data_IF_424363124754
#
_entry.id   IF_424363124754
#
_cell.length_a   1.000
_cell.length_b   1.000
_cell.length_c   1.000
_cell.angle_alpha   90.00
_cell.angle_beta   90.00
_cell.angle_gamma   90.00
#
_symmetry.space_group_name_H-M   'P 1'
#
loop_
_entity.id
_entity.type
_entity.pdbx_description
1 polymer ?
#
# COMPACT_ATOMS: atom_id res chain seq x y z
N UNK A 1 -66.98 -13.21 48.94
CA UNK A 1 -66.62 -13.21 47.76
C UNK A 1 -66.75 -14.42 46.88
N UNK A 2 -68.29 -15.24 46.59
CA UNK A 2 -68.10 -16.30 46.02
C UNK A 2 -67.07 -16.69 44.92
N UNK A 3 -67.18 -18.26 44.37
CA UNK A 3 -66.34 -18.79 43.69
C UNK A 3 -66.88 -17.95 42.27
N UNK A 4 -68.22 -17.84 41.63
CA UNK A 4 -68.44 -17.13 40.68
C UNK A 4 -67.66 -15.55 40.12
N UNK A 5 -67.54 -14.89 41.66
CA UNK A 5 -66.86 -13.67 41.51
C UNK A 5 -65.90 -13.54 40.77
N UNK A 6 -64.75 -14.42 41.63
CA UNK A 6 -62.96 -14.86 41.45
C UNK A 6 -62.79 -15.28 39.62
N UNK A 7 -64.12 -16.12 39.53
CA UNK A 7 -64.33 -16.57 37.59
C UNK A 7 -64.18 -15.32 36.82
N UNK A 8 -65.28 -14.61 37.10
CA UNK A 8 -65.52 -13.18 36.22
C UNK A 8 -64.01 -12.53 36.17
N UNK A 9 -64.07 -12.28 37.72
CA UNK A 9 -62.57 -11.65 37.67
C UNK A 9 -61.18 -11.97 37.05
N UNK A 10 -60.93 -13.09 37.45
CA UNK A 10 -59.80 -13.77 36.22
C UNK A 10 -60.03 -13.86 34.42
N UNK A 11 -61.48 -13.76 34.54
CA UNK A 11 -61.70 -13.28 32.59
C UNK A 11 -61.22 -12.64 32.03
N UNK A 12 -61.77 -11.24 33.49
CA UNK A 12 -61.93 -9.81 32.84
C UNK A 12 -60.10 -9.34 33.15
N UNK A 13 -59.06 -9.73 33.67
CA UNK A 13 -58.13 -10.10 33.41
C UNK A 13 -56.96 -10.37 32.42
N UNK A 14 -57.38 -11.51 32.24
CA UNK A 14 -57.30 -12.36 30.87
C UNK A 14 -57.18 -11.76 29.50
N UNK A 15 -58.96 -11.27 29.88
CA UNK A 15 -58.96 -10.66 28.18
C UNK A 15 -57.97 -8.97 28.14
N UNK A 16 -57.98 -8.54 29.28
CA UNK A 16 -57.28 -7.05 29.59
C UNK A 16 -55.61 -7.75 29.04
N UNK A 17 -55.17 -8.88 29.14
CA UNK A 17 -53.89 -9.03 28.86
C UNK A 17 -53.91 -9.44 27.45
N UNK A 18 -54.61 -10.14 26.94
CA UNK A 18 -54.74 -10.48 25.40
C UNK A 18 -54.83 -9.22 24.78
N UNK A 19 -56.00 -8.18 24.99
CA UNK A 19 -55.73 -6.92 24.39
C UNK A 19 -54.53 -6.29 24.69
N UNK A 20 -53.59 -6.23 25.29
CA UNK A 20 -52.49 -5.56 26.29
C UNK A 20 -51.38 -6.25 24.81
N UNK A 21 -51.36 -7.76 25.06
CA UNK A 21 -50.56 -8.25 23.87
C UNK A 21 -50.46 -8.05 22.34
N UNK A 22 -52.44 -8.25 22.04
CA UNK A 22 -52.45 -7.93 20.89
C UNK A 22 -52.14 -5.99 20.40
N UNK A 23 -52.05 -5.72 21.07
CA UNK A 23 -51.68 -3.61 20.78
C UNK A 23 -50.32 -4.02 20.64
N UNK A 24 -49.74 -4.37 21.40
CA UNK A 24 -48.03 -4.53 21.58
C UNK A 24 -47.33 -5.13 19.80
N UNK A 25 -48.13 -6.31 19.64
CA UNK A 25 -47.99 -6.54 18.27
C UNK A 25 -48.11 -5.85 17.19
N UNK A 26 -49.45 -5.52 17.17
CA UNK A 26 -49.91 -4.11 16.19
C UNK A 26 -48.60 -3.18 16.41
N UNK A 27 -48.20 -2.23 16.88
CA UNK A 27 -47.28 -1.81 17.57
C UNK A 27 -45.84 -2.18 16.73
N UNK A 28 -45.39 -3.36 17.35
CA UNK A 28 -44.22 -4.20 16.77
C UNK A 28 -44.57 -3.96 15.30
N UNK A 29 -45.36 -5.07 14.46
CA UNK A 29 -45.93 -4.88 13.12
C UNK A 29 -45.36 -3.70 12.58
N UNK A 30 -46.49 -2.63 13.12
CA UNK A 30 -46.31 -0.92 12.60
C UNK A 30 -44.77 -0.85 12.97
N UNK A 31 -43.88 -0.95 13.92
CA UNK A 31 -42.78 -0.45 13.81
C UNK A 31 -41.77 -1.03 12.68
N UNK A 32 -42.39 -2.48 12.59
CA UNK A 32 -41.44 -3.13 11.42
C UNK A 32 -41.79 -2.72 10.29
N UNK A 33 -43.19 -2.21 9.96
CA UNK A 33 -43.45 -1.79 8.29
C UNK A 33 -43.14 -0.45 7.91
N UNK A 34 -42.89 0.39 9.22
CA UNK A 34 -42.57 1.97 8.70
C UNK A 34 -40.53 1.78 8.54
N UNK A 35 -40.56 1.06 9.66
CA UNK A 35 -38.97 0.63 9.19
C UNK A 35 -38.51 0.45 7.89
N UNK A 36 -38.85 -0.72 7.38
CA UNK A 36 -38.91 -1.20 6.04
C UNK A 36 -38.94 -0.31 4.88
N UNK A 37 -40.29 0.41 4.99
CA UNK A 37 -40.32 1.22 4.28
C UNK A 37 -39.82 2.45 4.13
N UNK A 38 -39.35 3.48 5.79
CA UNK A 38 -37.47 4.15 5.39
C UNK A 38 -36.69 3.60 4.67
N UNK A 39 -36.37 2.21 5.12
CA UNK A 39 -34.81 1.97 4.77
C UNK A 39 -35.07 1.43 3.03
N UNK A 40 -36.21 1.25 2.43
CA UNK A 40 -36.87 1.09 1.03
C UNK A 40 -36.55 2.87 0.61
N UNK A 41 -37.33 3.86 1.15
CA UNK A 41 -37.38 5.28 0.60
C UNK A 41 -35.35 5.73 0.99
N UNK A 42 -34.71 5.35 1.57
CA UNK A 42 -33.10 5.88 1.71
C UNK A 42 -32.28 5.11 0.57
N UNK A 43 -33.13 4.06 0.39
CA UNK A 43 -31.99 3.26 -0.61
C UNK A 43 -32.78 3.40 -1.83
N UNK A 44 -33.48 3.83 -1.87
CA UNK A 44 -34.54 4.41 -3.53
C UNK A 44 -33.06 5.97 -3.75
N UNK A 45 -33.66 6.99 -2.26
CA UNK A 45 -32.84 8.07 -2.45
C UNK A 45 -31.51 8.72 -3.32
N UNK A 46 -30.54 6.55 -2.62
CA UNK A 46 -29.05 6.32 -2.52
C UNK A 46 -28.51 6.37 -4.17
N UNK A 47 -29.55 5.50 -4.70
CA UNK A 47 -29.77 5.23 -6.51
C UNK A 47 -29.84 5.97 -6.80
N UNK A 48 -31.05 6.76 -6.98
CA UNK A 48 -31.46 7.94 -7.90
C UNK A 48 -29.97 9.13 -7.69
N UNK A 49 -29.82 9.03 -6.83
CA UNK A 49 -29.01 10.31 -6.31
C UNK A 49 -26.89 10.03 -6.06
N UNK A 50 -26.68 8.82 -6.70
CA UNK A 50 -25.69 7.63 -7.18
C UNK A 50 -24.39 9.26 -7.24
N UNK A 51 -24.61 9.78 -8.03
CA UNK A 51 -23.52 10.46 -9.01
C UNK A 51 -23.75 11.90 -7.10
N UNK A 52 -24.09 12.30 -7.10
CA UNK A 52 -24.29 13.12 -6.06
C UNK A 52 -23.07 13.04 -4.82
N UNK A 53 -23.91 11.37 -4.29
CA UNK A 53 -23.49 10.42 -3.27
C UNK A 53 -21.72 10.39 -3.38
N UNK A 54 -21.67 9.58 -4.95
CA UNK A 54 -20.35 9.35 -5.18
C UNK A 54 -19.14 10.41 -5.39
N UNK A 55 -20.25 11.77 -5.58
CA UNK A 55 -19.23 12.99 -5.72
C UNK A 55 -18.57 14.00 -4.44
N UNK A 56 -19.40 13.45 -3.23
CA UNK A 56 -19.64 13.99 -1.93
C UNK A 56 -18.47 12.84 -1.27
N UNK A 57 -18.51 12.20 -1.63
CA UNK A 57 -17.43 10.78 -1.03
C UNK A 57 -16.23 10.88 -1.80
N UNK A 58 -16.00 11.45 -2.71
CA UNK A 58 -14.86 11.71 -3.23
C UNK A 58 -14.17 12.72 -3.06
N UNK A 59 -14.83 14.29 -2.78
CA UNK A 59 -14.53 15.32 -1.86
C UNK A 59 -14.43 14.71 -0.66
N UNK A 60 -14.44 14.19 0.31
CA UNK A 60 -14.30 13.59 1.61
C UNK A 60 -12.96 12.75 1.71
N UNK A 61 -12.63 11.94 1.06
CA UNK A 61 -11.95 10.35 1.10
C UNK A 61 -10.88 11.73 0.23
N UNK A 62 -10.61 12.89 -0.84
CA UNK A 62 -9.19 13.62 -1.26
C UNK A 62 -9.12 14.28 0.03
N UNK A 63 -10.04 14.99 0.70
CA UNK A 63 -9.37 15.55 1.77
C UNK A 63 -9.14 15.19 2.93
N UNK A 64 -9.52 13.30 3.20
CA UNK A 64 -9.07 12.75 3.65
C UNK A 64 -7.57 11.82 3.76
N UNK A 65 -7.24 11.76 2.46
CA UNK A 65 -6.17 11.03 2.03
C UNK A 65 -4.71 11.55 2.58
N UNK A 66 -4.40 12.80 2.45
CA UNK A 66 -3.57 13.28 3.15
C UNK A 66 -3.11 12.84 4.70
N UNK A 67 -4.22 12.80 5.33
CA UNK A 67 -4.50 11.95 6.68
C UNK A 67 -4.26 10.99 6.74
N UNK A 68 -4.99 10.00 5.97
CA UNK A 68 -4.65 8.78 6.07
C UNK A 68 -3.44 8.05 6.05
N UNK A 69 -3.08 8.99 4.65
CA UNK A 69 -1.27 8.50 4.16
C UNK A 69 -0.10 8.75 5.53
N UNK A 70 -0.81 9.78 6.23
CA UNK A 70 0.21 10.37 7.04
C UNK A 70 0.29 9.82 8.55
N UNK A 71 -0.78 8.99 8.62
CA UNK A 71 -1.27 7.89 9.98
C UNK A 71 -0.40 6.86 9.79
N UNK A 72 -0.83 6.36 7.99
CA UNK A 72 0.37 5.01 7.81
C UNK A 72 1.47 5.06 7.43
N UNK A 73 2.08 6.34 7.27
CA UNK A 73 3.35 6.93 7.29
C UNK A 73 4.09 6.95 8.73
N UNK A 74 3.43 7.51 9.84
CA UNK A 74 3.46 7.46 11.49
C UNK A 74 3.53 6.02 11.74
N UNK A 75 2.78 5.14 11.51
CA UNK A 75 2.88 4.06 12.06
C UNK A 75 4.13 2.58 11.43
N UNK A 76 4.25 3.22 10.37
CA UNK A 76 5.60 2.91 9.21
C UNK A 76 6.92 3.18 10.25
N UNK A 77 7.04 4.37 10.12
CA UNK A 77 8.24 5.01 11.21
C UNK A 77 8.40 4.88 12.15
N UNK A 78 7.27 4.87 13.03
CA UNK A 78 7.65 4.57 14.73
C UNK A 78 8.57 3.60 15.27
N UNK A 79 9.14 2.52 14.25
CA UNK A 79 10.28 1.51 14.52
C UNK A 79 11.35 1.86 14.67
N UNK A 80 11.35 3.06 13.25
CA UNK A 80 12.69 3.92 13.09
C UNK A 80 12.85 4.94 13.76
N UNK A 81 11.89 5.62 13.83
CA UNK A 81 11.96 6.61 15.72
C UNK A 81 12.42 6.41 16.76
N UNK A 82 11.61 4.79 16.96
CA UNK A 82 12.10 4.13 18.26
C UNK A 82 13.46 4.11 18.43
N UNK A 83 14.14 3.34 17.39
CA UNK A 83 15.82 2.36 17.09
C UNK A 83 16.35 4.06 17.78
N UNK A 84 16.27 5.19 17.27
CA UNK A 84 16.90 6.30 16.86
C UNK A 84 16.76 6.94 18.56
N UNK A 85 15.53 6.96 19.16
CA UNK A 85 15.04 7.29 20.38
C UNK A 85 15.94 6.71 21.32
N UNK A 86 16.44 5.21 21.41
CA UNK A 86 16.99 4.48 21.84
C UNK A 86 18.40 4.84 22.08
N UNK A 87 18.80 5.25 21.00
CA UNK A 87 19.95 5.66 21.10
C UNK A 87 20.25 7.47 21.18
N UNK A 88 19.45 8.36 21.27
CA UNK A 88 19.97 9.68 21.30
C UNK A 88 19.44 9.90 23.32
N UNK A 89 18.26 9.23 23.92
CA UNK A 89 17.80 9.18 24.78
C UNK A 89 18.90 9.61 26.17
N UNK A 90 19.77 7.90 26.12
CA UNK A 90 20.86 7.94 27.15
C UNK A 90 22.00 8.78 26.62
N UNK A 91 22.31 9.13 25.47
CA UNK A 91 23.41 10.89 25.46
C UNK A 91 22.77 11.77 25.79
N UNK A 92 21.44 11.85 25.63
CA UNK A 92 21.00 13.79 26.26
C UNK A 92 20.58 13.94 27.52
N UNK A 93 20.84 12.26 28.23
CA UNK A 93 20.38 12.50 29.80
C UNK A 93 21.86 12.80 30.42
N UNK A 94 22.91 12.15 29.48
CA UNK A 94 24.70 12.49 30.15
C UNK A 94 24.64 14.20 29.73
N UNK A 95 24.28 14.86 28.71
CA UNK A 95 24.61 15.98 28.57
C UNK A 95 23.67 16.87 29.39
N UNK A 96 21.93 16.90 29.47
CA UNK A 96 21.12 17.83 30.28
C UNK A 96 21.01 17.77 31.29
N UNK A 97 20.27 18.41 32.29
CA UNK A 97 20.24 18.64 33.94
C UNK A 97 18.62 18.31 34.02
N UNK A 98 17.70 18.46 33.05
CA UNK A 98 16.68 17.55 33.09
C UNK A 98 16.27 16.44 32.25
N UNK A 99 15.88 15.37 33.18
CA UNK A 99 15.20 14.07 32.34
C UNK A 99 13.73 14.52 31.45
N UNK A 100 13.03 15.06 31.67
CA UNK A 100 12.19 16.17 31.13
C UNK A 100 12.34 16.43 29.97
N UNK A 101 13.45 17.21 29.77
CA UNK A 101 13.78 18.15 28.73
C UNK A 101 14.68 17.18 27.55
N UNK A 102 15.88 16.20 28.29
CA UNK A 102 16.27 15.40 27.32
C UNK A 102 15.33 14.56 26.68
N UNK A 103 14.51 14.29 27.06
CA UNK A 103 13.35 13.23 26.82
C UNK A 103 12.50 13.90 25.28
N UNK A 104 11.83 14.98 26.00
CA UNK A 104 11.51 15.72 24.92
C UNK A 104 12.39 15.80 23.50
N UNK A 105 13.69 16.32 23.76
CA UNK A 105 14.33 16.77 22.60
C UNK A 105 15.04 15.77 21.90
N UNK A 106 15.44 14.13 22.78
CA UNK A 106 15.44 12.84 21.49
C UNK A 106 13.99 12.56 21.09
N UNK A 107 13.11 12.86 21.50
CA UNK A 107 12.08 12.27 20.81
C UNK A 107 12.03 13.09 19.55
N UNK A 108 12.18 14.69 19.56
CA UNK A 108 12.13 15.63 18.57
C UNK A 108 13.30 15.22 17.28
N UNK A 109 14.52 14.88 17.87
CA UNK A 109 15.46 14.31 16.89
C UNK A 109 15.25 12.93 16.20
N UNK A 110 14.48 12.33 17.01
CA UNK A 110 14.53 11.00 16.26
C UNK A 110 12.81 10.95 15.50
N UNK A 111 12.28 12.16 15.53
CA UNK A 111 11.18 12.47 14.24
C UNK A 111 11.98 12.81 13.38
N UNK A 112 12.24 14.31 13.87
CA UNK A 112 13.52 14.77 12.77
C UNK A 112 14.16 13.67 11.75
N UNK A 113 14.96 12.84 12.22
CA UNK A 113 16.04 11.96 11.41
C UNK A 113 14.62 10.50 10.96
N UNK A 114 13.69 10.37 11.21
CA UNK A 114 13.04 9.44 10.75
C UNK A 114 12.40 9.63 9.45
N UNK A 115 11.97 11.07 9.22
CA UNK A 115 11.01 11.81 8.58
C UNK A 115 12.85 11.92 7.29
N UNK A 116 14.21 12.60 8.12
CA UNK A 116 14.98 12.69 6.81
C UNK A 116 15.23 11.05 6.28
N UNK A 117 15.13 10.11 7.42
CA UNK A 117 15.21 8.66 6.10
C UNK A 117 14.44 8.42 5.62
N UNK A 118 13.17 9.30 5.47
CA UNK A 118 12.06 8.56 4.56
C UNK A 118 12.23 9.50 3.24
N UNK A 119 12.90 10.79 3.55
CA UNK A 119 12.94 11.83 2.38
C UNK A 119 14.10 11.19 1.54
N UNK A 120 15.21 10.74 1.80
CA UNK A 120 16.62 10.35 1.36
C UNK A 120 16.18 8.97 1.02
N UNK A 121 15.19 8.09 1.18
CA UNK A 121 14.10 6.94 0.72
C UNK A 121 14.16 7.12 -0.76
N UNK A 122 13.06 8.27 -0.39
CA UNK A 122 12.19 8.77 -1.22
C UNK A 122 12.51 9.30 -2.63
N UNK A 123 13.81 10.25 -2.70
CA UNK A 123 14.89 10.76 -3.23
C UNK A 123 15.68 9.81 -4.13
N UNK A 124 16.43 9.11 -3.54
CA UNK A 124 17.15 8.07 -4.25
C UNK A 124 16.23 7.24 -5.08
N UNK A 125 14.80 6.91 -4.45
CA UNK A 125 14.22 6.15 -5.61
C UNK A 125 13.67 6.74 -6.48
N UNK A 126 13.19 8.10 -6.67
CA UNK A 126 12.85 8.97 -7.56
C UNK A 126 13.73 9.19 -8.55
N UNK A 127 15.25 10.01 -7.53
CA UNK A 127 16.74 9.86 -8.56
C UNK A 127 17.27 8.47 -9.16
N UNK A 128 16.57 7.31 -8.68
CA UNK A 128 17.14 5.91 -9.56
C UNK A 128 16.10 5.61 -10.46
N UNK A 129 14.88 5.63 -10.26
CA UNK A 129 13.47 5.19 -11.05
C UNK A 129 13.24 5.96 -12.42
N UNK A 130 13.27 7.38 -12.26
CA UNK A 130 12.77 8.51 -13.04
C UNK A 130 13.72 8.77 -14.38
N UNK A 131 15.26 8.95 -14.34
CA UNK A 131 16.49 8.65 -15.29
C UNK A 131 16.45 7.36 -16.25
N UNK A 132 16.35 6.17 -15.45
CA UNK A 132 16.08 5.05 -16.16
C UNK A 132 14.68 4.43 -16.86
N UNK A 133 13.63 5.07 -16.22
CA UNK A 133 12.69 4.67 -16.90
C UNK A 133 12.29 5.63 -18.22
N UNK A 134 13.26 6.79 -18.05
CA UNK A 134 13.04 7.27 -19.67
C UNK A 134 14.52 7.09 -20.35
N UNK A 135 15.74 6.92 -20.09
CA UNK A 135 16.22 6.31 -20.94
C UNK A 135 15.83 5.33 -21.12
N UNK A 136 15.30 3.95 -20.48
CA UNK A 136 14.76 2.91 -21.27
C UNK A 136 13.72 2.93 -21.97
N UNK A 137 12.44 4.18 -22.09
CA UNK A 137 11.81 4.47 -22.83
C UNK A 137 12.28 4.69 -24.19
N UNK A 138 13.19 5.43 -23.98
CA UNK A 138 13.92 6.33 -25.38
C UNK A 138 14.95 5.38 -26.02
N UNK A 139 15.76 4.79 -25.39
CA UNK A 139 16.29 3.60 -25.77
C UNK A 139 15.81 2.48 -26.35
N UNK A 140 13.62 2.40 -26.18
CA UNK A 140 13.44 0.80 -26.67
C UNK A 140 12.93 1.68 -28.35
N UNK A 141 12.55 3.18 -27.83
CA UNK A 141 11.81 3.62 -29.05
C UNK A 141 13.11 3.60 -30.58
N UNK A 142 14.06 4.01 -30.07
CA UNK A 142 15.31 4.18 -30.86
C UNK A 142 15.90 3.15 -31.22
N UNK A 143 16.08 1.93 -30.48
CA UNK A 143 16.47 0.55 -30.37
C UNK A 143 15.52 -0.42 -31.64
N UNK A 144 14.05 -0.04 -31.58
CA UNK A 144 13.11 -0.58 -31.91
C UNK A 144 13.76 -1.33 -33.49
N UNK A 145 13.51 0.16 -34.81
CA UNK A 145 13.84 0.32 -35.81
C UNK A 145 14.83 -0.63 -36.70
N UNK A 146 15.88 -0.43 -35.61
CA UNK A 146 17.41 -1.05 -35.75
C UNK A 146 17.45 -2.88 -35.76
N UNK A 147 16.85 -3.32 -34.73
CA UNK A 147 16.91 -4.40 -34.28
C UNK A 147 16.32 -5.10 -34.65
N UNK A 148 14.97 -4.35 -35.46
CA UNK A 148 13.73 -5.35 -36.29
C UNK A 148 14.35 -5.56 -37.49
N UNK A 149 15.28 -4.55 -38.47
CA UNK A 149 16.15 -4.76 -39.46
C UNK A 149 16.68 -5.53 -39.37
N UNK A 150 17.63 -5.52 -38.07
CA UNK A 150 18.39 -6.83 -37.60
C UNK A 150 17.97 -8.06 -37.97
N UNK A 151 16.65 -8.51 -37.24
CA UNK A 151 16.02 -9.63 -37.54
C UNK A 151 15.57 -10.00 -38.81
N UNK A 152 14.91 -9.60 -39.70
CA UNK A 152 14.52 -9.54 -40.82
C UNK A 152 15.86 -10.15 -41.71
N UNK A 153 17.06 -9.29 -41.73
CA UNK A 153 17.97 -9.29 -42.20
C UNK A 153 18.47 -11.08 -41.93
N UNK A 154 18.61 -11.18 -40.76
CA UNK A 154 18.97 -12.25 -39.97
C UNK A 154 17.79 -13.44 -40.80
N UNK A 155 17.10 -13.61 -40.74
CA UNK A 155 15.78 -14.51 -41.32
C UNK A 155 15.85 -14.36 -43.05
N UNK A 156 16.17 -12.91 -43.64
CA UNK A 156 16.74 -13.12 -44.71
C UNK A 156 17.72 -14.03 -45.70
N UNK A 157 18.78 -13.51 -45.22
CA UNK A 157 20.24 -14.18 -45.20
C UNK A 157 20.31 -15.89 -44.87
N UNK A 158 19.35 -16.52 -44.76
CA UNK A 158 19.16 -17.93 -45.06
C UNK A 158 19.90 -18.55 -43.96
N UNK A 159 20.17 -17.71 -42.96
CA UNK A 159 20.43 -19.15 -41.56
C UNK A 159 19.34 -19.78 -40.90
N UNK A 160 18.32 -19.11 -41.13
CA UNK A 160 17.30 -20.31 -40.62
C UNK A 160 16.31 -21.15 -42.14
N UNK A 161 17.01 -20.93 -43.29
CA UNK A 161 16.47 -21.15 -44.67
C UNK A 161 16.29 -22.61 -45.17
N UNK A 162 16.59 -23.44 -44.28
CA UNK A 162 16.96 -24.52 -44.43
C UNK A 162 15.21 -25.44 -44.42
N UNK A 163 13.85 -24.95 -43.95
CA UNK A 163 12.78 -25.39 -43.83
C UNK A 163 11.92 -24.95 -44.57
N UNK A 164 11.97 -23.80 -45.43
CA UNK A 164 10.87 -23.47 -46.21
C UNK A 164 9.97 -23.01 -45.40
N UNK A 165 9.88 -21.95 -44.05
CA UNK A 165 9.01 -21.51 -43.68
C UNK A 165 9.03 -20.27 -43.75
N UNK A 166 10.16 -19.67 -44.54
CA UNK A 166 10.74 -18.13 -45.04
C UNK A 166 10.05 -17.23 -45.16
N UNK A 167 8.88 -17.21 -45.80
CA UNK A 167 8.16 -16.32 -46.31
C UNK A 167 7.14 -15.90 -45.40
N UNK A 168 6.27 -17.05 -44.68
CA UNK A 168 5.28 -16.52 -43.65
C UNK A 168 5.87 -16.40 -42.85
N UNK A 169 7.59 -16.44 -41.85
CA UNK A 169 8.17 -15.78 -40.62
C UNK A 169 8.33 -14.63 -41.39
N UNK A 170 8.60 -14.57 -42.60
CA UNK A 170 8.94 -12.91 -42.73
C UNK A 170 7.57 -11.99 -42.90
N UNK A 171 6.60 -12.60 -43.15
CA UNK A 171 5.31 -11.92 -43.43
C UNK A 171 5.09 -11.45 -41.79
N UNK A 172 4.93 -12.36 -40.94
CA UNK A 172 4.46 -12.72 -39.62
C UNK A 172 5.76 -11.03 -39.13
N UNK A 173 6.64 -11.38 -38.91
CA UNK A 173 7.50 -10.85 -38.75
C UNK A 173 7.19 -9.16 -39.42
N UNK A 174 7.10 -8.73 -40.46
CA UNK A 174 6.99 -7.50 -40.73
C UNK A 174 5.57 -6.85 -40.37
N UNK A 175 4.52 -7.90 -40.46
CA UNK A 175 3.63 -7.18 -39.76
C UNK A 175 3.44 -6.75 -38.32
N UNK A 176 4.32 -7.60 -36.95
CA UNK A 176 4.92 -7.37 -36.03
C UNK A 176 5.11 -6.16 -35.94
N UNK A 177 6.50 -5.96 -37.43
CA UNK A 177 7.09 -4.90 -37.10
C UNK A 177 6.26 -3.51 -37.25
N UNK A 178 5.24 -3.89 -38.37
CA UNK A 178 4.47 -2.77 -38.62
C UNK A 178 3.04 -1.78 -37.20
N UNK A 179 2.60 -3.17 -36.85
CA UNK A 179 1.87 -3.23 -35.92
C UNK A 179 2.17 -2.76 -34.32
N UNK A 180 3.97 -3.12 -34.23
CA UNK A 180 5.09 -2.22 -33.00
C UNK A 180 5.41 -0.97 -33.15
N UNK A 181 5.52 -0.41 -34.86
CA UNK A 181 5.97 0.87 -35.17
C UNK A 181 4.58 1.56 -35.01
N UNK A 182 3.68 1.11 -35.49
CA UNK A 182 2.19 2.14 -35.52
C UNK A 182 1.75 2.33 -34.20
N UNK A 183 1.83 1.38 -33.20
CA UNK A 183 1.98 1.68 -32.14
C UNK A 183 2.57 2.54 -31.20
N UNK A 184 4.38 2.42 -31.34
CA UNK A 184 4.92 2.94 -30.83
C UNK A 184 5.10 5.01 -31.58
N UNK A 185 4.41 4.86 -32.42
CA UNK A 185 4.24 6.20 -33.02
C UNK A 185 2.91 6.56 -32.91
N UNK A 186 2.22 5.94 -32.94
CA UNK A 186 0.60 6.72 -33.59
C UNK A 186 0.10 6.97 -31.60
N UNK A 187 0.23 6.02 -31.12
CA UNK A 187 -0.65 5.56 -29.43
C UNK A 187 0.66 5.83 -28.27
N UNK A 188 1.85 5.69 -28.79
CA UNK A 188 3.03 5.72 -27.48
C UNK A 188 3.28 7.00 -27.28
N UNK A 189 3.87 7.46 -28.66
CA UNK A 189 4.46 8.49 -28.80
C UNK A 189 3.69 9.66 -28.48
N UNK A 190 2.57 9.91 -29.10
CA UNK A 190 1.72 11.05 -28.48
C UNK A 190 1.14 10.87 -27.23
N UNK A 191 0.71 9.82 -26.40
CA UNK A 191 0.22 10.08 -25.63
C UNK A 191 1.64 10.17 -24.54
N UNK A 192 2.73 9.96 -24.53
CA UNK A 192 3.87 10.22 -23.85
C UNK A 192 4.00 11.92 -23.83
N UNK A 193 4.22 12.55 -25.20
CA UNK A 193 3.79 13.91 -25.17
C UNK A 193 2.94 14.81 -24.65
N UNK A 194 1.33 13.90 -24.45
CA UNK A 194 0.32 14.80 -23.99
C UNK A 194 0.25 14.57 -22.47
N UNK A 195 1.15 13.10 -21.85
CA UNK A 195 1.72 13.03 -20.73
C UNK A 195 2.45 14.56 -20.05
N UNK A 196 3.39 14.43 -21.01
CA UNK A 196 4.50 15.31 -20.20
C UNK A 196 3.78 16.87 -20.81
N UNK A 197 2.48 17.39 -21.99
CA UNK A 197 2.60 18.48 -21.75
C UNK A 197 1.44 18.49 -20.14
N UNK A 198 0.94 17.25 -20.30
CA UNK A 198 -0.01 17.54 -18.54
C UNK A 198 0.86 17.83 -17.31
N UNK A 199 1.98 17.44 -17.30
CA UNK A 199 3.08 17.33 -16.55
C UNK A 199 3.76 19.05 -16.36
N UNK A 200 3.49 19.54 -17.98
CA UNK A 200 3.42 21.08 -18.00
C UNK A 200 2.54 21.43 -17.55
N UNK A 201 1.13 21.52 -17.63
CA UNK A 201 -0.05 21.80 -17.26
C UNK A 201 -0.31 21.59 -15.68
N UNK A 202 0.28 20.38 -15.27
CA UNK A 202 0.21 20.04 -13.61
C UNK A 202 0.78 20.28 -13.02
N UNK A 203 1.35 22.38 -13.25
CA UNK A 203 1.54 22.84 -12.01
C UNK A 203 0.82 22.64 -10.25
N UNK A 204 -0.66 23.32 -11.22
CA UNK A 204 -1.41 23.03 -10.16
C UNK A 204 -1.73 21.66 -9.42
N UNK A 205 -1.27 21.04 -10.08
CA UNK A 205 -1.21 19.06 -9.93
C UNK A 205 -0.20 18.90 -8.81
N UNK A 206 0.52 19.36 -8.84
CA UNK A 206 2.04 19.20 -8.89
C UNK A 206 2.07 20.07 -7.41
N UNK A 207 1.75 21.53 -7.01
CA UNK A 207 1.23 22.29 -6.14
C UNK A 207 0.26 20.79 -4.78
N UNK A 208 -0.92 21.00 -5.68
CA UNK A 208 -1.64 19.56 -4.64
C UNK A 208 -1.11 18.23 -4.43
N UNK A 209 -0.23 18.36 -4.90
CA UNK A 209 0.74 16.86 -4.48
C UNK A 209 1.40 16.95 -3.29
N UNK A 210 2.12 18.07 -3.49
CA UNK A 210 3.19 18.71 -2.91
C UNK A 210 2.66 19.43 -1.16
N UNK A 211 1.35 19.86 -1.33
CA UNK A 211 0.82 20.52 -0.18
C UNK A 211 -0.30 19.02 -0.05
N UNK A 212 -0.39 18.22 0.08
CA UNK A 212 -0.32 17.05 0.15
C UNK A 212 0.30 16.04 0.86
N UNK A 213 1.74 16.03 0.17
CA UNK A 213 2.74 15.68 0.50
C UNK A 213 3.33 16.72 2.32
N UNK A 214 3.58 17.82 2.07
CA UNK A 214 3.44 18.29 3.52
C UNK A 214 2.67 18.36 4.17
N UNK A 215 1.48 18.42 4.18
CA UNK A 215 -0.33 18.17 5.19
C UNK A 215 0.53 16.40 5.49
N UNK A 216 0.65 15.49 4.44
CA UNK A 216 1.17 14.10 5.43
C UNK A 216 2.36 14.43 6.57
N UNK A 217 3.60 14.69 5.74
CA UNK A 217 4.03 15.08 7.10
C UNK A 217 3.93 15.48 8.65
N UNK A 218 3.12 17.09 8.27
CA UNK A 218 2.77 17.46 9.76
C UNK A 218 1.89 16.03 10.27
N UNK A 219 1.20 15.55 9.64
CA UNK A 219 0.48 14.46 10.55
C UNK A 219 1.62 13.39 10.77
N UNK A 220 2.22 13.26 9.84
CA UNK A 220 3.50 12.17 11.18
C UNK A 220 4.25 12.62 12.03
N UNK A 221 4.04 14.49 12.06
CA UNK A 221 4.79 14.52 13.23
C UNK A 221 4.13 14.73 14.37
N UNK A 222 3.09 15.17 14.05
CA UNK A 222 1.80 15.12 15.40
C UNK A 222 1.80 13.73 15.67
N UNK A 223 1.10 13.38 14.69
CA UNK A 223 0.57 11.47 15.79
C UNK A 223 2.48 10.97 16.22
N UNK A 224 3.42 11.00 15.97
CA UNK A 224 4.32 10.49 16.58
C UNK A 224 5.00 11.22 17.84
N UNK A 225 4.41 12.97 17.83
CA UNK A 225 5.11 13.61 18.82
C UNK A 225 3.60 13.48 20.04
N UNK A 226 2.57 13.28 20.19
CA UNK A 226 1.44 12.66 20.76
C UNK A 226 1.16 11.48 21.08
N UNK A 227 1.39 10.01 20.47
CA UNK A 227 1.17 8.56 20.47
C UNK A 227 0.98 8.34 21.28
N UNK A 228 1.53 8.16 23.22
CA UNK A 228 1.17 7.99 24.05
C UNK A 228 -0.47 8.56 24.22
N UNK A 229 -0.51 10.01 24.53
CA UNK A 229 -1.93 10.73 24.55
C UNK A 229 -2.88 10.18 23.63
N UNK A 230 -2.98 10.36 22.15
CA UNK A 230 -3.75 9.19 21.40
C UNK A 230 -4.14 7.85 21.66
N UNK A 231 -2.94 6.73 22.28
CA UNK A 231 -3.28 5.95 22.90
C UNK A 231 -4.16 5.83 23.96
N UNK A 232 -3.73 6.84 24.94
CA UNK A 232 -3.95 7.41 26.17
C UNK A 232 -5.62 7.43 25.91
N UNK A 233 -6.17 8.29 25.28
CA UNK A 233 -7.70 8.89 24.75
C UNK A 233 -8.32 7.75 24.05
N UNK A 234 -7.96 7.03 23.41
CA UNK A 234 -8.42 5.93 22.77
C UNK A 234 -9.08 4.99 23.26
N UNK A 235 -8.16 4.42 24.50
CA UNK A 235 -8.31 3.78 25.72
C UNK A 235 -9.73 4.22 26.71
N UNK A 236 -9.36 5.61 26.88
CA UNK A 236 -10.66 6.61 27.28
C UNK A 236 -11.95 6.20 26.52
N UNK A 237 -12.11 6.13 25.27
CA UNK A 237 -13.44 6.16 24.54
C UNK A 237 -13.81 4.96 24.84
N UNK A 238 -12.73 3.49 24.51
CA UNK A 238 -13.31 2.91 24.38
C UNK A 238 -13.85 1.85 25.86
N UNK A 239 -13.26 2.67 26.83
CA UNK A 239 -13.99 2.22 28.62
C UNK A 239 -15.43 3.29 28.44
N UNK A 240 -15.57 4.70 27.86
CA UNK A 240 -16.79 5.22 27.84
C UNK A 240 -18.33 4.38 27.10
N UNK A 241 -17.63 4.11 25.68
CA UNK A 241 -18.55 3.12 25.06
C UNK A 241 -18.98 1.81 25.58
N UNK A 242 -17.89 1.10 26.31
CA UNK A 242 -17.98 -0.36 26.55
C UNK A 242 -17.85 -0.83 27.41
N UNK A 243 -18.34 -1.52 28.73
CA UNK A 243 -18.81 -2.06 29.84
C UNK A 243 -17.30 -2.91 30.18
N UNK A 244 -16.30 -2.29 31.46
CA UNK A 244 -15.06 -2.58 31.82
C UNK A 244 -14.64 -3.88 30.96
N UNK A 245 -15.61 -5.14 30.72
CA UNK A 245 -15.22 -6.72 30.65
C UNK A 245 -15.03 -6.31 28.93
N UNK A 246 -16.22 -5.82 28.42
CA UNK A 246 -16.01 -5.84 26.71
C UNK A 246 -14.75 -4.94 26.68
N UNK A 247 -14.33 -4.06 27.11
CA UNK A 247 -12.76 -2.74 26.95
C UNK A 247 -11.94 -2.93 27.13
N UNK A 248 -11.61 -4.47 28.19
CA UNK A 248 -10.36 -5.19 28.38
C UNK A 248 -10.26 -5.78 27.01
N UNK A 249 -10.96 -6.41 26.57
CA UNK A 249 -10.76 -7.48 24.96
C UNK A 249 -10.79 -6.79 24.06
N UNK A 250 -11.54 -5.56 23.94
CA UNK A 250 -11.06 -4.46 22.85
C UNK A 250 -9.19 -4.33 22.81
N UNK A 251 -8.96 -3.32 24.13
CA UNK A 251 -7.51 -3.10 24.23
C UNK A 251 -6.94 -4.44 24.40
N UNK A 252 -6.83 -5.15 24.60
CA UNK A 252 -5.90 -6.17 24.31
C UNK A 252 -6.21 -6.96 23.04
N UNK A 253 -7.09 -6.95 22.19
CA UNK A 253 -6.97 -7.18 20.97
C UNK A 253 -6.31 -6.08 20.35
N UNK A 254 -6.16 -4.99 20.27
CA UNK A 254 -5.56 -3.51 19.98
C UNK A 254 -4.35 -3.96 20.24
N UNK A 255 -4.08 -4.32 21.50
CA UNK A 255 -2.47 -4.69 22.10
C UNK A 255 -1.71 -5.88 21.20
N UNK A 256 -2.55 -6.71 20.74
CA UNK A 256 -1.88 -7.86 20.39
C UNK A 256 -2.01 -7.38 18.65
N UNK A 257 -2.73 -6.96 18.05
CA UNK A 257 -2.30 -6.44 16.81
C UNK A 257 -1.25 -5.55 16.70
N UNK A 258 -1.14 -4.72 17.34
CA UNK A 258 -0.15 -3.36 17.39
C UNK A 258 0.92 -4.40 17.62
N UNK A 259 1.53 -5.04 18.67
CA UNK A 259 2.71 -6.52 18.53
C UNK A 259 2.77 -7.04 17.41
N UNK A 260 1.67 -7.84 16.73
CA UNK A 260 2.33 -8.47 15.27
C UNK A 260 2.22 -7.79 14.50
N UNK A 261 1.59 -6.55 13.98
CA UNK A 261 1.83 -5.96 12.98
C UNK A 261 3.45 -4.87 12.90
N UNK A 262 3.16 -4.26 14.34
CA UNK A 262 4.72 -4.19 14.58
C UNK A 262 6.07 -4.97 14.22
N UNK A 263 5.99 -6.11 14.97
CA UNK A 263 6.98 -7.21 14.24
C UNK A 263 7.33 -7.10 13.11
N UNK A 264 5.76 -7.19 11.84
CA UNK A 264 5.63 -7.69 10.98
C UNK A 264 6.87 -6.16 10.05
N UNK A 265 6.70 -5.05 10.38
CA UNK A 265 6.83 -4.16 10.00
C UNK A 265 8.20 -4.09 10.14
N UNK A 266 8.96 -4.47 11.12
CA UNK A 266 10.23 -3.95 11.82
C UNK A 266 11.01 -5.73 11.44
N UNK A 267 10.20 -6.41 10.57
CA UNK A 267 10.80 -7.73 9.83
C UNK A 267 11.14 -7.29 8.49
N UNK A 268 9.99 -6.51 8.10
CA UNK A 268 9.80 -6.12 6.47
C UNK A 268 11.04 -4.89 6.07
N UNK A 269 11.13 -4.24 7.26
CA UNK A 269 12.60 -3.42 6.67
C UNK A 269 13.95 -4.27 6.92
N UNK A 270 14.30 -4.97 7.78
CA UNK A 270 15.22 -5.84 7.89
C UNK A 270 15.64 -6.68 6.64
N UNK A 271 14.16 -7.66 6.43
CA UNK A 271 14.64 -8.27 5.59
C UNK A 271 14.62 -7.31 4.09
N UNK A 272 13.79 -6.21 3.32
CA UNK A 272 13.83 -5.41 2.47
C UNK A 272 15.54 -5.04 2.55
N UNK A 273 16.53 -5.09 3.56
CA UNK A 273 17.57 -4.78 3.77
C UNK A 273 18.54 -5.13 3.34
N UNK A 274 18.31 -6.55 3.76
CA UNK A 274 19.08 -8.12 3.48
C UNK A 274 18.79 -8.53 1.77
N UNK A 275 17.38 -8.31 1.20
CA UNK A 275 17.18 -8.61 -0.13
C UNK A 275 18.02 -7.55 -1.14
N UNK A 276 18.01 -6.21 -0.39
CA UNK A 276 19.27 -5.43 -1.31
C UNK A 276 20.30 -5.72 -1.54
N UNK A 277 20.80 -6.23 -0.12
CA UNK A 277 22.15 -6.68 -0.35
C UNK A 277 22.57 -8.05 -0.94
N UNK A 278 21.82 -8.82 -0.89
CA UNK A 278 21.81 -10.27 -1.82
C UNK A 278 21.57 -9.72 -3.27
N UNK A 279 20.58 -8.85 -3.12
CA UNK A 279 20.57 -8.67 -5.12
C UNK A 279 21.38 -7.91 -5.69
N UNK A 280 22.15 -6.70 -4.83
CA UNK A 280 23.23 -6.08 -4.86
C UNK A 280 24.72 -7.26 -5.70
N UNK A 281 24.45 -8.00 -5.00
CA UNK A 281 25.70 -9.46 -5.01
C UNK A 281 25.77 -10.25 -6.15
N UNK A 282 24.28 -10.73 -6.47
CA UNK A 282 23.94 -11.37 -7.10
C UNK A 282 23.67 -10.84 -8.91
N UNK A 283 23.44 -9.60 -8.94
CA UNK A 283 23.59 -8.89 -9.94
C UNK A 283 24.87 -8.32 -10.16
N UNK A 284 25.86 -8.83 -9.24
CA UNK A 284 27.11 -8.24 -9.54
C UNK A 284 28.36 -9.90 -9.85
N UNK A 285 27.61 -10.95 -9.67
CA UNK A 285 28.05 -12.41 -10.24
C UNK A 285 27.76 -11.94 -11.38
N UNK A 286 26.46 -12.19 -11.48
CA UNK A 286 25.30 -11.99 -13.22
C UNK A 286 25.91 -10.58 -13.98
N UNK A 287 27.08 -9.80 -13.57
CA UNK A 287 27.31 -8.83 -14.60
C UNK A 287 26.11 -8.39 -14.71
N UNK A 288 24.63 -8.29 -13.91
CA UNK A 288 23.74 -7.45 -14.43
C UNK A 288 24.02 -5.79 -14.90
N UNK A 289 24.13 -5.07 -15.76
CA UNK A 289 24.05 -3.39 -16.18
C UNK A 289 23.16 -2.89 -14.74
N UNK A 290 23.70 -2.00 -14.19
CA UNK A 290 22.85 -0.84 -13.32
C UNK A 290 22.78 -1.60 -11.72
N UNK A 291 23.87 -2.54 -11.55
CA UNK A 291 23.39 -3.46 -10.68
C UNK A 291 23.25 -2.62 -9.12
N UNK A 292 23.96 -1.38 -9.02
CA UNK A 292 23.17 -0.66 -7.42
C UNK A 292 21.83 -0.36 -8.25
N UNK A 293 21.39 0.44 -8.99
CA UNK A 293 19.98 0.68 -9.36
C UNK A 293 18.81 -0.19 -8.95
N UNK A 294 19.41 -1.66 -9.40
CA UNK A 294 18.71 -2.90 -9.49
C UNK A 294 18.10 -3.07 -8.13
N UNK A 295 19.23 -3.27 -7.23
CA UNK A 295 19.68 -3.71 -6.22
C UNK A 295 19.12 -2.25 -4.80
N UNK A 296 18.91 -1.44 -5.26
CA UNK A 296 18.23 -0.44 -4.61
C UNK A 296 16.78 -0.86 -4.84
N UNK A 297 16.08 -0.23 -6.08
CA UNK A 297 14.85 -0.61 -6.89
C UNK A 297 14.44 -2.09 -6.03
N UNK A 298 14.63 -3.19 -6.26
CA UNK A 298 14.30 -4.41 -5.31
C UNK A 298 14.09 -4.19 -3.81
N UNK A 299 15.10 -3.89 -3.69
CA UNK A 299 15.21 -3.62 -2.08
C UNK A 299 14.60 -2.38 -1.39
N UNK A 300 14.44 -1.45 -2.03
CA UNK A 300 13.39 -0.93 -1.24
C UNK A 300 11.37 -0.88 -1.56
N UNK A 301 11.59 -0.56 -2.48
CA UNK A 301 10.15 -1.75 -2.92
C UNK A 301 9.71 -3.07 -1.98
N UNK A 302 10.65 -3.62 -1.41
CA UNK A 302 10.01 -4.99 -1.03
C UNK A 302 9.75 -4.65 -0.02
N UNK A 303 10.05 -3.33 0.78
CA UNK A 303 9.34 -3.01 2.33
C UNK A 303 7.62 -3.27 1.65
N UNK A 304 7.34 -3.08 0.90
CA UNK A 304 5.51 -3.58 0.55
C UNK A 304 5.32 -4.55 0.42
N UNK A 305 4.57 -5.00 1.33
CA UNK A 305 4.22 -6.46 1.44
C UNK A 305 3.67 -6.94 0.22
N UNK A 306 3.74 -8.16 -0.47
CA UNK A 306 3.54 -8.76 -1.62
C UNK A 306 3.36 -8.10 -2.76
N UNK A 307 3.61 -6.86 -2.75
CA UNK A 307 3.46 -6.20 -3.98
C UNK A 307 5.06 -5.58 -4.28
N UNK A 308 5.96 -5.02 -3.31
CA UNK A 308 6.83 -4.76 -3.48
C UNK A 308 8.09 -5.92 -4.20
N UNK A 309 8.02 -7.11 -4.38
CA UNK A 309 8.80 -7.50 -5.32
C UNK A 309 8.14 -7.60 -7.15
N UNK A 310 7.08 -7.10 -7.23
CA UNK A 310 6.48 -6.71 -8.53
C UNK A 310 6.55 -5.01 -8.93
N UNK A 311 6.97 -4.77 -7.80
CA UNK A 311 6.39 -3.20 -8.12
C UNK A 311 8.47 -3.15 -8.40
N UNK A 312 9.18 -3.83 -8.27
CA UNK A 312 10.72 -3.79 -7.93
C UNK A 312 10.98 -4.31 -8.90
N UNK A 313 10.39 -5.49 -9.58
CA UNK A 313 11.03 -6.31 -10.77
C UNK A 313 10.21 -5.85 -11.85
N UNK A 314 9.22 -5.28 -12.56
CA UNK A 314 8.71 -4.83 -13.61
C UNK A 314 9.68 -3.43 -13.80
N UNK A 315 10.02 -2.49 -13.40
CA UNK A 315 10.85 -1.44 -13.81
C UNK A 315 12.03 -1.83 -13.84
N UNK A 316 12.72 -2.79 -13.23
CA UNK A 316 14.47 -3.20 -13.37
C UNK A 316 14.47 -4.32 -14.85
N UNK A 317 13.30 -5.14 -14.48
CA UNK A 317 13.18 -5.89 -15.99
C UNK A 317 13.27 -5.10 -17.04
N UNK A 318 12.77 -4.31 -17.39
CA UNK A 318 12.22 -3.14 -18.36
C UNK A 318 13.83 -2.62 -18.60
N UNK A 319 14.46 -2.16 -17.77
CA UNK A 319 15.71 -0.97 -17.56
C UNK A 319 16.76 -2.29 -18.02
N UNK A 320 16.80 -3.36 -17.73
CA UNK A 320 17.27 -4.43 -18.05
C UNK A 320 17.58 -5.11 -19.64
N UNK A 321 16.33 -5.56 -20.09
CA UNK A 321 16.34 -6.13 -21.30
C UNK A 321 16.73 -5.12 -22.43
N UNK A 322 16.37 -3.73 -21.96
CA UNK A 322 16.79 -2.71 -23.05
C UNK A 322 18.15 -2.94 -23.74
N UNK A 323 18.81 -2.55 -22.40
CA UNK A 323 20.41 -3.08 -22.68
C UNK A 323 20.96 -4.52 -22.98
N UNK A 324 20.60 -5.53 -22.68
CA UNK A 324 20.65 -7.07 -22.83
C UNK A 324 19.48 -7.79 -22.40
N UNK A 325 18.78 -7.83 -23.62
CA UNK A 325 17.69 -9.47 -23.18
C UNK A 325 18.34 -10.19 -22.41
N UNK A 326 19.32 -10.87 -23.20
CA UNK A 326 19.99 -11.99 -22.26
C UNK A 326 20.14 -11.79 -20.45
N UNK A 327 20.32 -10.74 -20.20
CA UNK A 327 20.71 -10.93 -18.94
C UNK A 327 19.48 -10.38 -17.93
N UNK A 328 18.70 -9.60 -18.90
CA UNK A 328 16.78 -9.39 -18.23
C UNK A 328 16.71 -10.74 -17.91
N UNK A 329 16.41 -12.15 -19.00
CA UNK A 329 16.72 -13.15 -18.66
C UNK A 329 16.81 -13.90 -17.08
N UNK A 330 18.49 -13.50 -16.89
CA UNK A 330 19.24 -14.02 -15.77
C UNK A 330 18.67 -12.95 -14.69
N UNK A 331 18.46 -11.78 -14.71
CA UNK A 331 17.57 -11.47 -13.67
C UNK A 331 16.29 -11.62 -13.43
N UNK A 332 15.42 -11.89 -14.23
CA UNK A 332 14.63 -12.86 -14.10
C UNK A 332 14.24 -14.21 -13.28
N UNK A 333 15.04 -14.85 -13.78
CA UNK A 333 15.37 -16.03 -13.09
C UNK A 333 15.69 -16.00 -11.71
N UNK A 334 17.01 -15.17 -11.45
CA UNK A 334 17.52 -14.74 -9.92
C UNK A 334 16.30 -14.12 -9.18
N UNK A 335 15.79 -13.05 -9.45
CA UNK A 335 14.44 -12.58 -8.87
C UNK A 335 13.69 -13.66 -8.07
N UNK A 336 13.04 -14.58 -9.30
CA UNK A 336 12.41 -15.65 -8.80
C UNK A 336 12.90 -16.50 -7.81
N UNK A 337 14.04 -16.73 -8.09
CA UNK A 337 15.10 -17.87 -6.87
C UNK A 337 15.27 -17.00 -5.34
N UNK A 338 15.41 -15.59 -5.67
CA UNK A 338 15.26 -14.82 -4.60
C UNK A 338 14.28 -14.57 -3.51
N UNK A 339 12.88 -14.72 -4.43
CA UNK A 339 11.65 -14.72 -3.43
C UNK A 339 11.15 -16.20 -3.02
N UNK A 340 11.91 -17.06 -4.17
CA UNK A 340 11.05 -18.35 -3.22
C UNK A 340 12.17 -18.58 -1.59
N UNK A 341 13.25 -18.40 -2.28
CA UNK A 341 14.60 -18.62 -0.20
C UNK A 341 13.81 -17.71 0.24
N UNK A 342 13.38 -16.71 0.21
CA UNK A 342 12.53 -15.76 0.82
C UNK A 342 11.61 -16.75 1.90
N UNK A 343 10.81 -16.57 0.67
CA UNK A 343 9.09 -17.39 1.01
C UNK A 343 9.90 -18.59 2.09
N UNK A 344 10.54 -19.35 1.73
CA UNK A 344 10.93 -20.48 2.42
C UNK A 344 11.30 -19.83 3.98
N UNK A 345 12.47 -18.97 4.37
CA UNK A 345 12.59 -18.15 4.91
C UNK A 345 11.64 -17.87 6.31
N UNK A 346 11.04 -17.29 5.49
CA UNK A 346 9.62 -17.04 6.24
C UNK A 346 8.07 -17.82 6.94
N UNK A 347 8.44 -19.16 6.16
CA UNK A 347 7.72 -20.25 6.62
C UNK A 347 8.33 -20.78 7.59
N UNK A 348 9.50 -20.99 7.71
CA UNK A 348 10.25 -21.64 9.05
C UNK A 348 10.48 -20.56 10.75
N UNK A 349 9.87 -19.48 10.48
CA UNK A 349 9.99 -18.51 11.69
C UNK A 349 8.77 -18.94 12.33
N UNK A 350 7.58 -18.91 11.96
CA UNK A 350 6.34 -19.11 13.18
C UNK A 350 7.02 -20.56 13.71
N UNK A 351 7.21 -21.04 13.73
CA UNK A 351 7.59 -22.80 14.05
C UNK A 351 8.05 -23.00 15.73
N UNK A 352 9.03 -21.72 15.44
CA UNK A 352 9.80 -21.19 16.54
C UNK A 352 9.06 -20.81 17.93
N UNK A 353 8.12 -20.10 17.56
CA UNK A 353 7.59 -19.04 18.66
C UNK A 353 6.35 -19.51 18.94
N UNK A 354 5.91 -21.04 18.51
CA UNK A 354 4.99 -21.72 19.14
C UNK A 354 5.70 -23.22 19.82
N UNK A 355 7.12 -23.06 20.02
CA UNK A 355 7.45 -24.13 20.67
C UNK A 355 8.44 -23.31 22.24
N UNK A 356 8.06 -22.16 22.42
CA UNK A 356 8.09 -21.63 23.78
C UNK A 356 7.10 -21.12 24.16
N UNK A 357 5.97 -21.33 23.73
CA UNK A 357 4.35 -21.19 24.75
C UNK A 357 4.12 -22.14 25.42
#
# INVERSE_FOLDING_TARGET
MTDVEKQKQMEQIKQSEDGMRQTVLLIKIGLMVFLTFACCTVFFFLVLRYKGVADTWHLITGALQPIIIGLGLAYLLNPVMKFQERHWLPFLKKKMKSEKSAAKVARGLSIAGAILFLLVILVLLIAAIVPSVVSSVTGLVEALPGNVESLIHMVKSGKLGAYGVTDTISDMLTKLTDQVENWATKDLLPQMQQYLLQITSGVITMVKSILNFIIGIIVVVYVLSIKESLVGQSKKIVYAIFKPKHGNIIIEVFHKADEVFGGFIIGKIIDSAIIGVICYFGCLILHIPDTILVAVIIGVTNVIPVFGPFIGAIPTLLLVVIQSPLHALYLLIFIIILQQVLSLIHISEPTRLQLIS
#
